data_IF_081366394815
#
_entry.id   IF_081366394815
#
_cell.length_a   1.000
_cell.length_b   1.000
_cell.length_c   1.000
_cell.angle_alpha   90.00
_cell.angle_beta   90.00
_cell.angle_gamma   90.00
#
_symmetry.space_group_name_H-M   'P 1'
#
loop_
_entity.id
_entity.type
_entity.pdbx_description
1 polymer ?
#
# COMPACT_ATOMS: atom_id res chain seq x y z
N UNK A 1 -26.47 -12.55 21.58
CA UNK A 1 -26.96 -12.03 20.93
C UNK A 1 -28.17 -11.50 22.06
N UNK A 2 -27.83 -10.11 21.96
CA UNK A 2 -29.23 -9.61 22.59
C UNK A 2 -30.57 -9.68 21.46
N UNK A 3 -31.77 -10.05 21.54
CA UNK A 3 -32.63 -9.61 20.25
C UNK A 3 -32.88 -8.80 20.48
N UNK A 4 -33.27 -7.92 19.51
CA UNK A 4 -33.97 -6.26 19.29
C UNK A 4 -35.52 -6.56 19.40
N UNK A 5 -36.13 -5.90 20.31
CA UNK A 5 -37.39 -6.22 20.62
C UNK A 5 -38.54 -6.36 19.71
N UNK A 6 -38.25 -5.38 18.26
CA UNK A 6 -38.97 -5.32 17.67
C UNK A 6 -39.13 -6.64 16.09
N UNK A 7 -38.36 -7.21 16.93
CA UNK A 7 -37.58 -8.76 15.76
C UNK A 7 -38.55 -9.91 15.70
N UNK A 8 -39.57 -10.20 15.29
CA UNK A 8 -40.42 -11.02 15.78
C UNK A 8 -39.18 -12.32 15.36
N UNK A 9 -39.20 -13.11 16.54
CA UNK A 9 -37.84 -14.29 16.44
C UNK A 9 -38.47 -15.66 15.90
N UNK A 10 -39.71 -15.59 15.44
CA UNK A 10 -40.04 -16.79 14.63
C UNK A 10 -39.71 -16.58 12.79
N UNK A 11 -39.61 -15.54 12.62
CA UNK A 11 -38.85 -14.67 11.28
C UNK A 11 -37.62 -15.27 11.03
N UNK A 12 -36.64 -15.60 12.17
CA UNK A 12 -35.29 -15.91 11.93
C UNK A 12 -34.44 -17.35 12.02
N UNK A 13 -35.54 -17.91 10.57
CA UNK A 13 -35.54 -19.23 10.82
C UNK A 13 -34.39 -19.79 9.96
N UNK A 14 -33.27 -20.88 10.25
CA UNK A 14 -32.30 -21.22 9.47
C UNK A 14 -31.96 -20.73 8.21
N UNK A 15 -32.95 -20.80 7.01
CA UNK A 15 -32.86 -20.67 5.50
C UNK A 15 -32.83 -19.04 5.56
N UNK A 16 -33.52 -18.33 6.60
CA UNK A 16 -33.70 -16.86 6.47
C UNK A 16 -32.14 -15.92 6.79
N UNK A 17 -31.80 -16.76 7.75
CA UNK A 17 -30.23 -16.28 8.40
C UNK A 17 -29.07 -16.53 7.63
N UNK A 18 -29.65 -18.05 6.60
CA UNK A 18 -28.52 -18.28 6.02
C UNK A 18 -28.28 -17.32 4.72
N UNK A 19 -30.07 -17.06 3.68
CA UNK A 19 -29.82 -15.87 2.86
C UNK A 19 -29.32 -14.83 3.32
N UNK A 20 -29.63 -13.94 4.51
CA UNK A 20 -29.08 -13.16 4.95
C UNK A 20 -27.39 -12.85 5.48
N UNK A 21 -26.92 -14.21 5.73
CA UNK A 21 -25.48 -14.33 5.45
C UNK A 21 -24.69 -14.37 4.03
N UNK A 22 -25.31 -14.93 3.66
CA UNK A 22 -24.84 -15.18 2.29
C UNK A 22 -24.96 -13.62 1.08
N UNK A 23 -26.06 -12.97 1.64
CA UNK A 23 -26.00 -11.46 1.08
C UNK A 23 -24.68 -10.38 1.69
N UNK A 24 -24.98 -10.96 3.09
CA UNK A 24 -23.55 -10.07 4.04
C UNK A 24 -22.78 -10.56 3.03
N UNK A 25 -22.23 -11.19 2.56
CA UNK A 25 -20.85 -11.40 2.09
C UNK A 25 -20.09 -10.55 1.06
N UNK A 26 -20.69 -9.88 0.30
CA UNK A 26 -20.54 -8.53 -0.59
C UNK A 26 -20.15 -7.34 0.34
N UNK A 27 -20.92 -7.28 1.77
CA UNK A 27 -20.70 -6.24 2.57
C UNK A 27 -19.19 -5.82 2.59
N UNK A 28 -18.80 -4.81 2.57
CA UNK A 28 -17.40 -4.35 3.09
C UNK A 28 -16.47 -4.34 4.50
N UNK A 29 -17.63 -4.26 5.74
CA UNK A 29 -17.56 -4.95 6.74
C UNK A 29 -17.23 -5.89 7.05
N UNK A 30 -17.43 -7.02 6.18
CA UNK A 30 -16.26 -8.61 6.45
C UNK A 30 -15.75 -9.20 5.06
N UNK A 31 -14.84 -9.79 6.18
CA UNK A 31 -13.39 -10.23 5.35
C UNK A 31 -13.73 -11.83 4.78
N UNK A 32 -14.07 -11.92 3.87
CA UNK A 32 -15.00 -13.26 3.58
C UNK A 32 -15.84 -13.94 4.49
N UNK A 33 -16.02 -15.15 4.10
CA UNK A 33 -16.58 -16.23 4.99
C UNK A 33 -16.66 -17.82 4.04
N UNK A 34 -17.46 -18.71 5.12
CA UNK A 34 -17.63 -20.32 4.63
C UNK A 34 -19.19 -20.47 4.66
N UNK A 35 -19.60 -21.26 3.68
CA UNK A 35 -21.17 -21.60 3.14
C UNK A 35 -20.85 -23.19 2.90
N UNK A 36 -22.05 -23.56 3.46
CA UNK A 36 -22.52 -25.37 3.22
C UNK A 36 -24.21 -25.09 3.04
N UNK A 37 -24.31 -24.87 1.78
CA UNK A 37 -25.69 -25.05 1.17
C UNK A 37 -26.72 -25.91 1.68
N UNK A 38 -25.87 -27.04 1.48
CA UNK A 38 -26.76 -28.43 2.11
C UNK A 38 -26.84 -28.71 3.24
N UNK A 39 -26.59 -28.32 4.62
CA UNK A 39 -25.93 -27.94 6.32
C UNK A 39 -26.56 -26.84 6.79
N UNK A 40 -27.22 -25.19 5.57
CA UNK A 40 -27.14 -24.18 6.15
C UNK A 40 -26.57 -23.85 7.48
N UNK A 41 -25.16 -24.10 6.93
CA UNK A 41 -24.10 -23.64 7.67
C UNK A 41 -23.05 -22.33 7.23
N UNK A 42 -23.03 -20.76 7.84
CA UNK A 42 -22.40 -20.46 7.48
C UNK A 42 -21.26 -19.73 8.79
N UNK A 43 -20.72 -18.86 8.34
CA UNK A 43 -19.36 -18.11 8.90
C UNK A 43 -19.10 -16.64 8.03
N UNK A 44 -18.92 -15.54 8.29
CA UNK A 44 -18.82 -14.39 8.14
C UNK A 44 -17.48 -13.61 9.42
N UNK A 45 -16.52 -13.74 8.68
CA UNK A 45 -15.12 -12.93 9.32
C UNK A 45 -15.04 -11.50 9.08
N UNK A 46 -15.21 -10.65 10.35
CA UNK A 46 -15.14 -9.74 10.55
C UNK A 46 -13.85 -8.60 10.06
N UNK A 47 -13.88 -8.09 9.13
CA UNK A 47 -12.36 -7.23 9.49
C UNK A 47 -12.15 -6.28 10.47
N UNK A 48 -11.63 -6.83 11.38
CA UNK A 48 -11.38 -5.93 12.52
C UNK A 48 -10.02 -4.70 12.08
N UNK A 49 -9.84 -4.27 11.06
CA UNK A 49 -8.93 -3.40 10.66
C UNK A 49 -9.86 -2.17 9.85
N UNK A 50 -10.68 -2.08 9.36
CA UNK A 50 -11.89 -1.67 9.02
C UNK A 50 -12.69 -0.55 9.95
N UNK A 51 -11.81 0.39 10.16
CA UNK A 51 -12.02 1.83 11.16
C UNK A 51 -13.52 2.24 11.08
N UNK A 52 -13.54 2.77 9.18
CA UNK A 52 -14.46 3.59 8.60
C UNK A 52 -16.41 3.07 9.55
N UNK A 53 -16.41 1.62 9.56
CA UNK A 53 -17.93 1.50 10.11
C UNK A 53 -18.26 1.32 11.68
N UNK A 54 -16.85 1.18 12.53
CA UNK A 54 -16.92 1.23 13.55
C UNK A 54 -17.94 1.98 14.63
N UNK A 55 -17.74 2.87 14.27
CA UNK A 55 -18.99 4.19 14.58
C UNK A 55 -20.75 4.16 14.24
N UNK A 56 -20.47 3.90 13.18
CA UNK A 56 -21.77 3.47 12.39
C UNK A 56 -23.25 3.32 13.05
N UNK A 57 -24.09 3.74 13.59
CA UNK A 57 -25.34 3.37 14.17
C UNK A 57 -26.94 3.49 13.54
N UNK A 58 -26.75 4.14 12.50
CA UNK A 58 -27.92 4.37 11.32
C UNK A 58 -27.01 4.06 9.81
N UNK A 59 -28.68 3.34 9.32
CA UNK A 59 -28.42 2.94 7.79
C UNK A 59 -28.35 3.86 7.13
N UNK A 60 -28.33 4.92 7.34
CA UNK A 60 -28.05 6.44 5.82
C UNK A 60 -26.77 6.25 6.06
N UNK A 61 -26.07 6.29 7.10
CA UNK A 61 -24.26 6.53 7.34
C UNK A 61 -23.72 5.20 6.96
N UNK A 62 -24.39 4.39 7.02
CA UNK A 62 -24.21 2.95 6.82
C UNK A 62 -23.79 3.18 5.35
N UNK A 63 -24.82 3.21 4.25
CA UNK A 63 -24.97 3.43 2.88
C UNK A 63 -23.99 4.55 2.56
N UNK A 64 -24.06 5.73 2.75
CA UNK A 64 -22.77 6.75 2.31
C UNK A 64 -21.29 6.10 2.40
N UNK A 65 -21.08 5.31 3.97
CA UNK A 65 -19.72 5.20 4.26
C UNK A 65 -18.99 3.90 2.98
N UNK A 66 -20.11 2.81 2.98
CA UNK A 66 -20.58 2.22 2.21
C UNK A 66 -19.76 2.14 0.14
N UNK A 67 -20.77 3.29 0.20
CA UNK A 67 -19.82 4.08 -1.33
C UNK A 67 -18.91 4.54 -1.27
N UNK A 68 -18.52 5.69 -0.39
CA UNK A 68 -16.85 5.79 -0.45
C UNK A 68 -15.86 4.89 -0.51
N UNK A 69 -16.13 3.59 0.40
CA UNK A 69 -15.52 2.54 0.18
C UNK A 69 -15.48 1.84 -0.83
N UNK A 70 -16.43 1.57 -1.76
CA UNK A 70 -16.56 0.56 -2.86
C UNK A 70 -16.85 1.23 -4.06
N UNK A 71 -16.71 2.77 -4.31
CA UNK A 71 -17.03 3.88 -5.40
C UNK A 71 -18.54 3.45 -5.53
N UNK A 72 -18.74 4.42 -6.83
CA UNK A 72 -19.86 4.19 -7.11
C UNK A 72 -20.44 3.23 -7.98
N UNK A 73 -21.42 2.53 -7.74
CA UNK A 73 -21.95 0.97 -8.24
C UNK A 73 -21.93 1.12 -9.82
N UNK A 74 -21.14 0.52 -10.40
CA UNK A 74 -21.14 0.37 -12.02
C UNK A 74 -21.77 -0.46 -12.74
N UNK A 75 -22.69 0.28 -13.30
CA UNK A 75 -23.92 -0.62 -14.16
C UNK A 75 -23.83 -1.97 -14.38
N UNK A 76 -24.41 -3.09 -14.51
CA UNK A 76 -24.06 -4.05 -15.28
C UNK A 76 -23.85 -3.95 -16.42
N UNK A 77 -24.01 -2.61 -17.84
CA UNK A 77 -23.86 -2.56 -18.88
C UNK A 77 -22.15 -2.50 -18.66
N UNK A 78 -21.34 -1.90 -17.60
CA UNK A 78 -19.78 -1.66 -17.79
C UNK A 78 -19.49 -3.07 -17.80
N UNK A 79 -20.15 -4.33 -17.78
CA UNK A 79 -19.43 -5.36 -17.41
C UNK A 79 -19.24 -6.55 -18.58
N UNK A 80 -19.74 -5.79 -19.98
CA UNK A 80 -20.16 -6.66 -21.45
C UNK A 80 -18.90 -5.52 -22.21
N UNK A 81 -17.58 -5.88 -22.38
CA UNK A 81 -16.99 -5.39 -23.32
C UNK A 81 -17.08 -5.21 -24.83
N UNK A 82 -18.08 -5.97 -25.23
CA UNK A 82 -18.37 -6.40 -26.55
C UNK A 82 -19.91 -6.38 -26.87
N UNK A 83 -21.01 -6.27 -26.41
CA UNK A 83 -22.44 -6.00 -26.85
C UNK A 83 -22.47 -4.83 -27.81
N UNK A 84 -22.53 -4.85 -29.02
CA UNK A 84 -23.00 -4.28 -30.00
C UNK A 84 -24.44 -3.76 -29.28
N UNK A 85 -24.83 -2.28 -29.13
CA UNK A 85 -25.80 -1.82 -28.29
C UNK A 85 -26.44 -1.44 -30.36
N UNK A 86 -27.37 -1.22 -29.77
CA UNK A 86 -28.38 -0.72 -31.01
C UNK A 86 -27.98 1.04 -31.29
N UNK A 87 -27.77 1.86 -32.37
CA UNK A 87 -27.44 2.67 -32.68
C UNK A 87 -28.87 3.99 -31.59
N UNK A 88 -28.03 5.09 -30.71
CA UNK A 88 -28.75 5.21 -29.86
C UNK A 88 -29.44 6.38 -30.31
N UNK A 89 -31.08 6.35 -30.61
CA UNK A 89 -31.90 7.57 -30.96
C UNK A 89 -31.79 8.58 -30.14
N UNK A 90 -31.21 9.67 -30.61
CA UNK A 90 -30.62 11.31 -30.55
C UNK A 90 -31.84 11.51 -30.29
N UNK A 91 -32.54 11.83 -29.01
CA UNK A 91 -33.53 13.17 -28.73
C UNK A 91 -33.21 14.24 -29.02
N UNK A 92 -33.56 15.06 -29.74
CA UNK A 92 -32.87 16.70 -29.64
C UNK A 92 -32.46 17.12 -28.38
N UNK A 93 -31.60 17.42 -28.26
CA UNK A 93 -30.75 18.31 -27.05
C UNK A 93 -31.86 19.45 -27.48
N UNK A 94 -32.37 19.01 -25.86
CA UNK A 94 -32.70 20.47 -25.29
C UNK A 94 -32.03 21.45 -25.29
N UNK A 95 -32.04 23.14 -25.98
CA UNK A 95 -31.01 24.00 -25.48
C UNK A 95 -30.14 23.80 -24.35
N UNK A 96 -29.01 24.40 -24.41
CA UNK A 96 -27.98 24.30 -23.59
C UNK A 96 -28.39 24.85 -22.36
N UNK A 97 -28.40 24.40 -21.20
CA UNK A 97 -29.08 25.23 -19.62
C UNK A 97 -27.72 26.20 -20.11
N UNK A 98 -27.94 27.32 -19.38
CA UNK A 98 -26.56 28.22 -19.12
C UNK A 98 -25.19 27.65 -18.25
N UNK A 99 -24.22 27.88 -18.82
CA UNK A 99 -23.28 27.13 -18.21
C UNK A 99 -22.96 27.95 -16.47
N UNK A 100 -23.13 27.22 -15.10
CA UNK A 100 -22.83 27.75 -13.89
C UNK A 100 -21.19 28.53 -14.32
N UNK A 101 -21.18 29.66 -13.96
CA UNK A 101 -19.55 29.71 -14.04
C UNK A 101 -18.77 28.93 -12.43
N UNK A 102 -17.51 28.02 -13.18
CA UNK A 102 -16.91 26.94 -12.38
C UNK A 102 -16.75 28.42 -11.71
N UNK A 103 -16.40 27.82 -10.12
CA UNK A 103 -15.85 28.59 -9.31
C UNK A 103 -14.44 28.73 -9.74
N UNK A 104 -13.49 30.13 -9.63
CA UNK A 104 -11.97 29.97 -10.27
C UNK A 104 -11.52 29.31 -8.93
N UNK A 105 -10.98 28.10 -9.88
CA UNK A 105 -9.90 27.50 -8.51
C UNK A 105 -8.88 28.41 -8.84
N UNK A 106 -8.13 28.61 -7.64
CA UNK A 106 -7.09 29.39 -7.27
C UNK A 106 -6.29 28.41 -8.26
N UNK A 107 -4.85 28.30 -8.53
CA UNK A 107 -4.25 27.20 -9.11
C UNK A 107 -3.50 26.64 -7.12
N UNK A 108 -3.82 25.45 -6.82
CA UNK A 108 -3.41 24.48 -5.75
C UNK A 108 -1.73 24.90 -5.95
N UNK A 109 -1.14 25.89 -4.98
CA UNK A 109 -0.11 26.19 -4.33
C UNK A 109 0.70 24.94 -4.56
N UNK A 110 1.92 24.71 -5.95
CA UNK A 110 2.75 23.52 -5.52
C UNK A 110 3.56 23.34 -4.55
N UNK A 111 3.72 22.55 -3.50
CA UNK A 111 4.34 22.03 -2.51
C UNK A 111 5.97 21.69 -3.24
N UNK A 112 6.84 22.50 -3.30
CA UNK A 112 8.42 21.85 -3.27
C UNK A 112 8.75 21.58 -2.61
N UNK A 113 9.91 20.49 -1.90
CA UNK A 113 10.76 19.98 -0.71
C UNK A 113 12.13 20.04 -1.78
N UNK A 114 13.30 20.23 -0.80
CA UNK A 114 14.96 20.07 -1.67
C UNK A 114 15.29 19.66 -0.12
N UNK A 115 16.05 18.42 -0.89
CA UNK A 115 16.80 17.69 0.12
C UNK A 115 18.11 17.11 -0.09
N UNK A 116 19.17 17.06 0.85
CA UNK A 116 20.36 16.35 0.44
C UNK A 116 20.15 14.87 0.47
N UNK A 117 21.04 14.26 -0.50
CA UNK A 117 20.71 12.49 -0.62
C UNK A 117 21.63 12.39 0.02
N UNK A 118 21.73 11.12 0.67
CA UNK A 118 22.32 10.84 1.06
C UNK A 118 23.90 10.70 1.29
N UNK A 119 25.31 10.54 1.43
CA UNK A 119 26.96 10.56 1.03
C UNK A 119 27.01 9.51 -0.18
N UNK A 120 26.38 8.28 0.22
CA UNK A 120 26.56 7.34 -0.18
C UNK A 120 26.26 7.04 -1.72
N UNK A 121 24.95 7.48 -1.55
CA UNK A 121 24.12 7.08 -2.85
C UNK A 121 24.46 8.66 -3.79
N UNK A 122 24.42 9.82 -3.39
CA UNK A 122 25.07 10.92 -4.05
C UNK A 122 26.75 10.74 -4.67
N UNK A 123 27.48 9.92 -4.35
CA UNK A 123 28.78 9.19 -4.99
C UNK A 123 28.41 8.41 -5.78
N UNK A 124 27.76 7.53 -5.62
CA UNK A 124 27.25 6.69 -6.57
C UNK A 124 26.89 6.98 -8.29
N UNK A 125 25.51 7.33 -7.80
CA UNK A 125 24.40 8.02 -7.99
C UNK A 125 24.64 9.67 -9.30
N UNK A 126 25.31 10.91 -8.65
CA UNK A 126 25.46 11.93 -8.94
C UNK A 126 25.75 11.90 -10.75
N UNK A 127 27.26 11.77 -10.86
CA UNK A 127 27.87 11.41 -12.26
C UNK A 127 26.34 11.18 -12.95
N UNK A 128 26.23 10.00 -12.96
CA UNK A 128 25.01 8.87 -14.06
C UNK A 128 23.82 10.44 -14.27
N UNK A 129 23.44 10.60 -13.13
CA UNK A 129 21.93 11.60 -12.79
C UNK A 129 22.37 12.97 -14.12
N UNK A 130 23.00 13.80 -13.84
CA UNK A 130 23.84 15.06 -14.09
C UNK A 130 23.96 14.68 -15.77
N UNK A 131 24.46 12.85 -15.93
CA UNK A 131 24.53 12.79 -18.00
C UNK A 131 23.14 12.43 -18.57
N UNK A 132 22.29 12.51 -17.43
CA UNK A 132 21.04 11.92 -18.04
C UNK A 132 20.68 10.23 -17.77
N UNK A 133 21.69 9.85 -17.52
CA UNK A 133 21.48 8.20 -17.25
C UNK A 133 20.81 7.90 -15.79
N UNK A 134 19.43 8.12 -15.98
CA UNK A 134 18.23 8.31 -14.79
C UNK A 134 18.76 6.83 -14.40
N UNK A 135 18.34 5.73 -15.42
CA UNK A 135 18.40 4.21 -15.14
C UNK A 135 19.51 3.81 -14.44
N UNK A 136 20.46 4.05 -14.95
CA UNK A 136 21.44 3.72 -14.33
C UNK A 136 21.54 4.25 -12.87
N UNK A 137 21.93 5.65 -12.54
CA UNK A 137 21.98 6.35 -11.54
C UNK A 137 20.73 5.60 -10.50
N UNK A 138 19.39 5.19 -10.66
CA UNK A 138 18.82 4.44 -9.58
C UNK A 138 19.05 3.03 -9.37
N UNK A 139 19.68 2.06 -10.61
CA UNK A 139 20.40 1.26 -10.91
C UNK A 139 21.01 1.20 -9.49
N UNK A 140 22.23 2.21 -9.62
CA UNK A 140 23.52 2.21 -8.45
C UNK A 140 22.91 2.38 -7.35
N UNK A 141 22.55 3.57 -7.01
CA UNK A 141 21.87 3.86 -6.13
C UNK A 141 21.09 2.45 -4.99
N UNK A 142 20.31 1.77 -5.61
CA UNK A 142 19.85 0.85 -5.11
C UNK A 142 20.77 -0.53 -4.64
N UNK A 143 21.95 -0.68 -5.46
CA UNK A 143 22.81 -1.66 -5.51
C UNK A 143 23.76 -1.47 -4.38
N UNK A 144 24.02 0.16 -4.32
CA UNK A 144 24.79 0.97 -3.15
C UNK A 144 24.11 -0.13 -1.81
N UNK A 145 22.54 0.20 -1.41
CA UNK A 145 21.78 -0.24 -0.46
C UNK A 145 22.13 -1.38 -0.32
N UNK A 146 21.58 -2.10 -1.27
CA UNK A 146 21.81 -3.71 -0.82
C UNK A 146 23.04 -4.34 -0.73
N UNK A 147 24.55 -3.49 -1.09
CA UNK A 147 25.78 -3.99 -0.96
C UNK A 147 26.17 -3.50 1.04
N UNK A 148 25.36 -2.15 1.16
CA UNK A 148 25.17 -1.95 2.46
C UNK A 148 24.90 -3.49 3.63
N UNK A 149 23.87 -3.11 3.63
CA UNK A 149 22.52 -4.44 4.11
C UNK A 149 23.71 -6.09 4.06
N UNK A 150 24.00 -6.18 3.30
CA UNK A 150 24.91 -7.19 2.72
C UNK A 150 25.96 -7.16 3.93
N UNK A 151 26.77 -6.46 3.96
CA UNK A 151 28.13 -6.00 4.14
C UNK A 151 27.59 -5.66 5.91
N UNK A 152 26.46 -5.10 6.55
CA UNK A 152 26.04 -4.79 7.96
C UNK A 152 25.88 -6.00 8.63
N UNK A 153 24.96 -7.30 7.79
CA UNK A 153 24.12 -8.29 8.25
C UNK A 153 25.85 -9.26 8.61
N UNK A 154 26.38 -9.38 7.27
CA UNK A 154 27.93 -10.46 7.31
C UNK A 154 27.24 -11.77 6.49
N UNK A 155 25.97 -11.26 5.56
CA UNK A 155 25.44 -12.81 4.96
C UNK A 155 25.83 -12.81 3.85
N UNK A 156 25.99 -13.73 2.85
CA UNK A 156 25.94 -13.77 1.34
C UNK A 156 24.60 -14.08 0.72
N UNK A 157 23.88 -13.23 0.76
CA UNK A 157 22.06 -13.51 0.03
C UNK A 157 22.20 -12.03 -0.64
N UNK A 158 21.45 -12.07 -1.88
CA UNK A 158 20.65 -10.91 -2.40
C UNK A 158 19.56 -10.78 -2.47
N UNK A 159 19.13 -9.38 -2.57
CA UNK A 159 17.63 -8.95 -3.17
C UNK A 159 16.83 -8.70 -1.93
N UNK A 160 15.69 -9.38 -2.85
CA UNK A 160 14.53 -9.75 -1.49
C UNK A 160 15.16 -10.71 -0.57
N UNK A 161 15.52 -11.69 -0.58
CA UNK A 161 16.04 -12.76 0.36
C UNK A 161 17.03 -12.03 0.76
N UNK A 162 18.15 -11.00 0.52
CA UNK A 162 19.12 -10.60 1.75
C UNK A 162 18.30 -9.39 2.80
N UNK A 163 17.50 -8.88 2.43
CA UNK A 163 16.45 -7.62 3.19
C UNK A 163 15.57 -8.58 4.55
N UNK A 164 14.96 -9.96 3.67
CA UNK A 164 14.35 -10.63 4.74
C UNK A 164 15.03 -11.21 5.59
N UNK A 165 16.46 -11.70 5.42
CA UNK A 165 17.33 -12.28 6.83
C UNK A 165 17.99 -11.59 7.33
N UNK A 166 18.06 -10.02 7.01
CA UNK A 166 18.79 -9.02 7.51
C UNK A 166 17.77 -8.17 8.47
N UNK A 167 16.44 -8.39 8.20
CA UNK A 167 16.24 -7.27 8.44
C UNK A 167 14.66 -7.82 9.28
N UNK A 168 14.52 -9.44 9.24
CA UNK A 168 13.87 -10.27 9.89
C UNK A 168 13.98 -10.44 11.61
N UNK A 169 12.49 -10.67 12.08
CA UNK A 169 13.20 -10.56 13.73
C UNK A 169 12.21 -11.89 14.06
N UNK A 170 12.07 -12.72 12.97
CA UNK A 170 11.26 -14.15 13.83
C UNK A 170 11.97 -15.26 13.02
N UNK A 171 12.77 -16.74 13.56
CA UNK A 171 12.27 -17.00 14.78
C UNK A 171 13.52 -16.01 15.72
N UNK A 172 14.93 -15.28 15.18
CA UNK A 172 15.74 -14.73 15.52
C UNK A 172 14.81 -13.18 15.57
N UNK A 173 16.09 -12.71 16.25
CA UNK A 173 16.45 -11.18 16.52
C UNK A 173 16.90 -10.71 15.02
N UNK A 174 16.49 -9.50 14.68
CA UNK A 174 16.90 -8.83 13.59
C UNK A 174 18.80 -8.59 13.86
N UNK A 175 19.22 -8.90 12.60
CA UNK A 175 20.66 -8.54 12.30
C UNK A 175 21.35 -7.18 11.92
N UNK A 176 20.09 -6.45 11.96
CA UNK A 176 20.26 -5.31 12.13
C UNK A 176 19.08 -4.03 12.34
N UNK A 177 19.60 -3.34 13.05
CA UNK A 177 18.23 -2.38 13.30
C UNK A 177 18.54 -1.21 12.68
N UNK A 178 17.07 -1.13 12.45
CA UNK A 178 16.92 0.16 11.66
C UNK A 178 15.58 1.12 11.97
N UNK A 179 15.00 1.10 12.87
CA UNK A 179 14.10 1.53 13.69
C UNK A 179 14.40 2.59 14.80
N UNK A 180 13.36 3.65 14.62
CA UNK A 180 13.59 5.04 15.70
C UNK A 180 12.97 4.45 16.74
N UNK A 181 12.02 4.24 16.66
CA UNK A 181 10.58 4.07 17.79
C UNK A 181 11.33 2.84 18.70
N UNK A 182 10.67 3.05 20.31
CA UNK A 182 10.91 2.20 21.53
C UNK A 182 9.24 1.79 21.85
N UNK A 183 9.20 0.98 22.66
CA UNK A 183 8.00 0.48 22.98
C UNK A 183 6.94 -0.39 22.22
N UNK A 184 5.73 0.30 23.04
CA UNK A 184 4.66 -0.99 21.59
C UNK A 184 4.84 -0.05 20.60
N UNK A 185 5.51 0.60 19.74
CA UNK A 185 5.23 0.81 18.18
C UNK A 185 6.64 0.14 17.09
N UNK A 186 7.78 -0.41 18.46
CA UNK A 186 8.85 -1.11 17.70
C UNK A 186 8.72 -2.33 17.02
N UNK A 187 7.74 -2.96 17.05
CA UNK A 187 7.49 -4.48 16.34
C UNK A 187 6.40 -3.99 14.69
N UNK A 188 5.75 -2.39 14.62
CA UNK A 188 5.07 -2.49 13.74
C UNK A 188 6.24 -1.71 12.87
N UNK A 189 7.12 -0.66 13.67
CA UNK A 189 8.17 -0.25 12.68
C UNK A 189 9.05 -1.15 12.11
N UNK A 190 9.46 -2.00 12.29
CA UNK A 190 10.43 -2.69 12.53
C UNK A 190 10.02 -4.29 11.51
N UNK A 191 8.96 -4.05 11.04
CA UNK A 191 8.06 -4.93 10.21
C UNK A 191 7.79 -4.27 8.92
N UNK A 192 7.26 -3.06 9.15
CA UNK A 192 6.89 -2.18 8.70
C UNK A 192 8.40 -1.99 7.29
N UNK A 193 9.66 -1.41 7.96
CA UNK A 193 10.39 -1.15 7.49
C UNK A 193 11.09 -2.35 6.84
N UNK A 194 10.95 -4.27 7.37
CA UNK A 194 11.46 -4.50 6.48
C UNK A 194 10.56 -4.73 5.10
N UNK A 195 9.36 -4.39 5.22
CA UNK A 195 8.76 -4.72 3.89
C UNK A 195 9.03 -3.35 3.51
N UNK A 196 9.29 -2.50 3.35
CA UNK A 196 10.14 -1.43 2.62
C UNK A 196 11.58 -2.03 1.83
N UNK A 197 12.19 -2.11 2.84
CA UNK A 197 13.54 -2.60 2.20
C UNK A 197 13.07 -4.26 1.04
N UNK A 198 12.46 -4.86 1.24
CA UNK A 198 12.25 -5.53 0.47
C UNK A 198 11.30 -5.39 -0.68
N UNK A 199 10.77 -4.35 -0.63
CA UNK A 199 9.80 -3.98 -1.66
C UNK A 199 10.89 -2.78 -2.42
N UNK A 200 11.76 -2.09 -1.91
CA UNK A 200 12.42 -1.51 -3.06
C UNK A 200 13.81 -2.66 -3.64
N UNK A 201 13.95 -3.96 -3.25
CA UNK A 201 14.49 -4.68 -3.87
C UNK A 201 13.59 -5.47 -4.89
N UNK A 202 12.69 -5.60 -4.58
CA UNK A 202 11.83 -6.32 -5.28
C UNK A 202 10.84 -5.81 -6.65
N UNK A 203 10.45 -4.73 -6.33
CA UNK A 203 9.91 -3.45 -7.12
C UNK A 203 10.80 -2.55 -8.19
N UNK A 204 11.84 -2.09 -7.36
CA UNK A 204 12.50 -1.24 -8.07
C UNK A 204 14.13 -1.48 -8.53
N UNK A 205 15.03 -2.63 -7.69
CA UNK A 205 16.24 -2.85 -8.16
C UNK A 205 16.21 -3.99 -8.71
N UNK A 206 15.63 -5.13 -8.41
CA UNK A 206 15.26 -6.26 -9.47
C UNK A 206 15.05 -5.89 -11.16
N UNK A 207 13.90 -5.28 -11.19
CA UNK A 207 13.51 -4.82 -12.67
C UNK A 207 14.67 -4.16 -13.38
N UNK A 208 14.96 -3.18 -12.64
CA UNK A 208 16.90 -2.25 -13.16
C UNK A 208 17.62 -3.15 -13.51
N UNK A 209 17.53 -4.48 -12.88
CA UNK A 209 18.77 -5.94 -13.20
C UNK A 209 18.57 -6.94 -13.77
N UNK A 210 17.23 -7.20 -13.90
CA UNK A 210 16.70 -8.26 -14.98
C UNK A 210 15.98 -8.34 -16.16
N UNK A 211 15.24 -7.27 -15.90
CA UNK A 211 14.23 -6.66 -16.67
C UNK A 211 14.57 -6.03 -17.83
N UNK A 212 13.46 -5.60 -18.87
CA UNK A 212 14.02 -5.21 -19.92
C UNK A 212 14.76 -3.26 -19.75
N UNK A 213 15.66 -3.03 -20.94
CA UNK A 213 16.04 -1.74 -20.15
C UNK A 213 15.61 -0.86 -20.97
N UNK A 214 14.25 -0.12 -19.92
CA UNK A 214 13.36 0.37 -19.92
C UNK A 214 13.78 2.27 -19.34
N UNK A 215 13.66 2.85 -19.48
CA UNK A 215 14.25 3.99 -19.55
C UNK A 215 13.24 5.23 -18.31
N UNK A 216 13.93 5.36 -17.51
CA UNK A 216 13.51 5.95 -15.89
C UNK A 216 12.89 7.72 -16.85
N UNK A 217 12.43 8.44 -16.52
CA UNK A 217 11.89 9.97 -16.53
C UNK A 217 13.01 10.29 -15.25
N UNK A 218 13.11 11.52 -15.61
CA UNK A 218 13.89 12.41 -14.44
C UNK A 218 13.39 12.28 -13.84
N UNK A 219 11.81 12.94 -13.09
CA UNK A 219 11.33 13.06 -11.82
C UNK A 219 10.96 11.49 -10.98
N UNK A 220 10.62 10.64 -11.41
CA UNK A 220 10.64 9.59 -10.97
C UNK A 220 11.83 9.01 -10.43
N UNK A 221 13.09 9.17 -11.19
CA UNK A 221 14.71 8.93 -11.16
C UNK A 221 14.78 10.00 -9.34
N UNK A 222 14.44 10.89 -9.70
CA UNK A 222 14.67 11.91 -8.46
C UNK A 222 14.15 11.26 -7.03
N UNK A 223 12.78 11.26 -7.55
CA UNK A 223 11.85 10.36 -6.03
C UNK A 223 12.50 9.11 -5.45
N UNK A 224 12.97 8.37 -6.60
CA UNK A 224 13.77 6.89 -5.96
C UNK A 224 15.09 7.45 -5.63
N UNK A 225 16.22 8.02 -5.73
CA UNK A 225 17.10 8.64 -5.61
C UNK A 225 16.83 9.31 -3.98
N UNK A 226 15.90 10.02 -3.50
CA UNK A 226 15.46 10.60 -2.39
C UNK A 226 14.72 9.30 -1.38
N UNK A 227 14.47 8.00 -1.87
CA UNK A 227 14.08 6.73 -1.24
C UNK A 227 15.40 5.89 -0.78
N UNK A 228 15.89 5.74 -1.68
CA UNK A 228 17.33 4.96 -1.94
C UNK A 228 18.41 6.20 -0.69
N UNK A 229 18.38 7.09 -0.33
CA UNK A 229 18.89 8.21 0.50
C UNK A 229 18.16 7.92 1.94
N UNK A 230 16.33 7.62 1.87
CA UNK A 230 15.71 7.82 2.88
C UNK A 230 16.53 6.28 3.57
N UNK A 231 16.33 5.09 2.75
CA UNK A 231 16.88 4.23 3.48
C UNK A 231 18.23 3.85 3.69
N UNK A 232 19.46 4.33 3.38
CA UNK A 232 20.32 4.28 3.44
C UNK A 232 20.51 5.46 5.32
N UNK A 233 19.84 6.21 4.91
CA UNK A 233 19.65 7.23 6.68
C UNK A 233 19.02 6.25 7.74
N UNK A 234 18.41 5.23 7.15
CA UNK A 234 17.78 3.99 8.33
C UNK A 234 18.88 3.35 8.71
N UNK A 235 20.00 2.76 7.62
CA UNK A 235 20.98 1.90 7.91
C UNK A 235 21.97 2.51 8.94
N UNK A 236 22.61 4.19 8.35
CA UNK A 236 23.08 5.02 9.75
C UNK A 236 22.58 4.58 11.44
N UNK A 237 21.81 4.62 11.61
CA UNK A 237 21.10 4.05 13.04
C UNK A 237 21.85 2.68 13.34
N UNK A 238 22.24 1.99 12.63
CA UNK A 238 22.96 0.59 12.64
C UNK A 238 24.32 0.82 13.14
N UNK A 239 25.30 1.92 12.32
CA UNK A 239 26.68 2.09 12.51
C UNK A 239 26.53 3.02 13.36
N UNK A 240 25.54 3.90 13.93
CA UNK A 240 25.68 4.42 15.23
C UNK A 240 25.56 3.71 16.47
N UNK A 241 24.70 2.81 16.58
CA UNK A 241 25.08 1.84 17.29
C UNK A 241 25.79 1.30 17.55
N UNK A 242 26.94 0.54 16.54
CA UNK A 242 28.01 -0.61 16.71
C UNK A 242 28.56 0.08 17.05
N UNK A 243 29.12 1.66 16.38
CA UNK A 243 30.10 2.48 17.05
C UNK A 243 29.99 3.08 18.51
N UNK A 244 29.07 3.49 19.38
CA UNK A 244 28.58 3.77 20.55
C UNK A 244 29.02 1.80 21.20
N UNK A 245 28.67 0.84 20.97
CA UNK A 245 29.03 0.03 21.69
C UNK A 245 30.61 -0.36 21.13
N UNK A 246 31.25 0.26 20.68
CA UNK A 246 32.80 -0.11 20.12
C UNK A 246 33.78 1.00 21.27
N UNK A 247 32.64 2.00 21.73
CA UNK A 247 33.15 3.23 22.36
C UNK A 247 32.93 3.01 23.85
N UNK A 248 32.51 1.82 23.98
CA UNK A 248 31.68 1.98 25.58
C UNK A 248 33.23 0.91 26.49
N UNK A 249 33.06 1.20 27.63
CA UNK A 249 34.03 1.06 28.31
C UNK A 249 34.16 -0.97 28.74
#
# INVERSE_FOLDING_TARGET
>A
MRRHPEIDPNLLTPEVLFAAAALARHEPCFRGGGYNSDQLEWSLSFDRGIRPFADVRRLDDYWLIREQVLGPTQAEADNQPFRKHPDPVYAPLLAARPAIPAPVVEPAETLSVTCDLHPLIAEVAAGRFSGGFYYDAVRSAFQAVEHRVATLAGVNEVGEKLMGVALGSKPDPPMITVTRSSGGSLESERHGMQFLFKGAMGALRNPRMHGPDDKDNRDEAEELLVFASFLMRRLDIEDEQRAAAASGP
#
